data_IF_866879977523
#
_entry.id   IF_866879977523
#
_cell.length_a   1.000
_cell.length_b   1.000
_cell.length_c   1.000
_cell.angle_alpha   90.00
_cell.angle_beta   90.00
_cell.angle_gamma   90.00
#
_symmetry.space_group_name_H-M   'P 1'
#
loop_
_entity.id
_entity.type
_entity.pdbx_description
1 polymer ?
#
# COMPACT_ATOMS: atom_id res chain seq x y z
N UNK A 1 -38.89 14.42 20.31
CA UNK A 1 -38.75 15.12 18.10
C UNK A 1 -37.24 14.56 18.50
N UNK A 2 -36.65 13.14 17.73
CA UNK A 2 -35.35 12.91 17.86
C UNK A 2 -35.41 12.92 15.85
N UNK A 3 -34.71 14.18 14.91
CA UNK A 3 -34.44 14.13 13.92
C UNK A 3 -33.10 13.02 13.89
N UNK A 4 -33.79 11.43 13.18
CA UNK A 4 -33.27 10.87 12.50
C UNK A 4 -31.98 11.31 11.49
N UNK A 5 -31.07 11.55 11.75
CA UNK A 5 -30.34 12.14 10.50
C UNK A 5 -30.07 10.89 9.86
N UNK A 6 -30.44 11.30 8.05
CA UNK A 6 -30.49 9.83 6.92
C UNK A 6 -28.38 10.46 6.47
N UNK A 7 -28.06 9.70 7.38
CA UNK A 7 -26.43 9.81 6.52
C UNK A 7 -26.69 9.61 5.01
N UNK A 8 -26.40 10.19 3.67
CA UNK A 8 -25.99 9.91 2.36
C UNK A 8 -24.81 9.57 2.39
N UNK A 9 -25.00 8.27 1.40
CA UNK A 9 -23.39 7.91 1.03
C UNK A 9 -22.94 9.06 -0.30
N UNK A 10 -21.56 9.30 -0.20
CA UNK A 10 -21.29 10.21 -0.94
C UNK A 10 -21.06 9.41 -2.66
N UNK A 11 -21.20 9.50 -3.60
CA UNK A 11 -21.21 9.11 -4.97
C UNK A 11 -19.59 9.22 -4.87
N UNK A 12 -19.33 7.93 -5.78
CA UNK A 12 -18.05 7.34 -5.64
C UNK A 12 -16.71 8.16 -6.51
N UNK A 13 -17.27 8.73 -7.59
CA UNK A 13 -16.26 9.82 -8.17
C UNK A 13 -15.90 11.42 -7.56
N UNK A 14 -17.10 11.49 -6.71
CA UNK A 14 -17.12 12.42 -5.58
C UNK A 14 -15.93 12.21 -4.43
N UNK A 15 -16.26 11.00 -3.67
CA UNK A 15 -15.24 10.28 -3.29
C UNK A 15 -13.56 10.51 -3.76
N UNK A 16 -13.89 10.12 -4.74
CA UNK A 16 -12.01 10.08 -5.44
C UNK A 16 -11.67 11.02 -5.79
N UNK A 17 -12.41 12.39 -5.90
CA UNK A 17 -12.13 13.50 -6.59
C UNK A 17 -11.36 13.64 -4.89
N UNK A 18 -12.46 14.10 -4.44
CA UNK A 18 -11.76 14.35 -2.44
C UNK A 18 -10.46 13.92 -2.00
N UNK A 19 -10.36 12.43 -1.97
CA UNK A 19 -9.62 11.69 -1.68
C UNK A 19 -8.15 12.35 -2.69
N UNK A 20 -8.15 12.70 -4.12
CA UNK A 20 -6.81 13.08 -4.59
C UNK A 20 -6.53 14.16 -4.15
N UNK A 21 -6.83 14.85 -3.86
CA UNK A 21 -6.88 16.29 -3.01
C UNK A 21 -5.90 16.05 -1.22
N UNK A 22 -5.85 14.92 -1.01
CA UNK A 22 -6.01 14.80 0.28
C UNK A 22 -3.98 14.26 0.15
N UNK A 23 -2.79 15.07 0.87
CA UNK A 23 -2.13 15.04 0.70
C UNK A 23 -1.79 13.99 1.46
N UNK A 24 -0.75 12.89 1.08
CA UNK A 24 -0.25 11.94 1.58
C UNK A 24 1.27 11.41 1.48
N UNK A 25 2.07 10.61 2.61
CA UNK A 25 3.17 10.07 1.83
C UNK A 25 2.68 9.32 1.24
N UNK A 26 3.74 8.68 0.13
CA UNK A 26 4.23 7.49 -0.61
C UNK A 26 4.75 6.13 -0.05
N UNK A 27 4.13 5.06 -0.39
CA UNK A 27 4.70 3.73 0.43
C UNK A 27 4.96 2.91 -0.85
N UNK A 28 6.38 1.64 -0.70
CA UNK A 28 5.97 0.44 -1.42
C UNK A 28 5.59 -1.00 -0.52
N UNK A 29 4.50 -1.67 -0.32
CA UNK A 29 4.55 -2.09 0.48
C UNK A 29 5.42 -3.16 -0.20
N UNK A 30 6.46 -4.54 0.45
CA UNK A 30 6.36 -5.62 0.13
C UNK A 30 6.53 -6.77 0.41
N UNK A 31 6.38 -7.85 -0.01
CA UNK A 31 6.57 -9.14 1.01
C UNK A 31 7.19 -9.92 -0.04
N UNK A 32 7.72 -11.19 0.71
CA UNK A 32 8.57 -12.37 -0.18
C UNK A 32 8.40 -13.80 1.02
N UNK A 33 8.43 -14.14 -0.52
CA UNK A 33 9.02 -16.02 0.11
C UNK A 33 9.81 -16.75 -0.49
N UNK A 34 10.06 -18.07 -0.61
CA UNK A 34 10.69 -18.74 -1.05
C UNK A 34 10.54 -18.55 -2.95
N UNK A 35 11.43 -18.42 -3.16
CA UNK A 35 12.37 -18.39 -4.51
C UNK A 35 11.18 -16.92 -5.11
N UNK A 36 10.43 -16.26 -4.44
CA UNK A 36 9.36 -15.11 -4.87
C UNK A 36 9.56 -13.75 -3.93
N UNK A 37 9.45 -12.25 -4.76
CA UNK A 37 9.11 -11.08 -4.48
C UNK A 37 7.50 -10.78 -4.64
N UNK A 38 7.17 -9.85 -3.97
CA UNK A 38 5.75 -8.73 -4.21
C UNK A 38 5.88 -7.38 -3.60
N UNK A 39 5.58 -6.33 -4.30
CA UNK A 39 5.37 -5.37 -4.22
C UNK A 39 4.10 -4.80 -4.69
N UNK A 40 3.49 -3.67 -4.06
CA UNK A 40 3.09 -2.54 -4.87
C UNK A 40 2.60 -1.06 -3.76
N UNK A 41 2.44 -0.26 -4.90
CA UNK A 41 2.53 0.98 -3.81
C UNK A 41 0.82 1.53 -3.33
N UNK A 42 1.34 1.96 -2.25
CA UNK A 42 -0.17 2.32 -1.46
C UNK A 42 0.29 3.60 -0.65
N UNK A 43 -0.79 4.73 -0.20
CA UNK A 43 -0.91 5.60 -0.08
C UNK A 43 -1.51 5.78 1.57
N UNK A 44 -2.22 4.16 1.84
CA UNK A 44 -3.65 3.90 3.22
C UNK A 44 -2.03 3.47 4.03
N UNK A 45 -0.88 4.00 4.51
CA UNK A 45 -0.34 3.61 5.97
C UNK A 45 -0.76 4.79 6.62
N UNK A 46 -0.81 4.05 8.19
CA UNK A 46 -0.01 5.29 9.26
C UNK A 46 0.39 4.32 10.42
N UNK A 47 0.99 5.39 11.52
CA UNK A 47 1.31 4.77 12.32
C UNK A 47 0.49 4.73 13.25
N UNK A 48 0.44 3.73 14.64
CA UNK A 48 -0.62 3.47 15.34
C UNK A 48 -0.08 3.50 16.56
N UNK A 49 0.84 2.64 17.32
CA UNK A 49 1.22 2.98 18.16
C UNK A 49 3.18 2.90 18.43
N UNK A 50 3.09 3.78 19.37
CA UNK A 50 4.92 3.93 19.61
C UNK A 50 5.17 2.57 20.87
N UNK A 51 4.22 2.12 21.54
CA UNK A 51 4.89 1.14 22.62
C UNK A 51 3.41 0.09 22.77
N UNK A 52 3.49 -1.00 21.83
CA UNK A 52 4.10 -1.85 21.36
C UNK A 52 4.56 -0.70 20.52
N UNK A 53 5.37 -1.01 19.08
CA UNK A 53 5.62 -0.53 17.99
C UNK A 53 4.68 -0.72 16.70
N UNK A 54 3.56 -0.56 16.42
CA UNK A 54 3.11 -0.83 15.30
C UNK A 54 2.61 0.09 14.55
N UNK A 55 2.33 -0.22 12.88
CA UNK A 55 1.85 0.08 12.14
C UNK A 55 0.86 -0.46 11.58
N UNK A 56 0.19 0.25 10.62
CA UNK A 56 -1.22 -0.07 9.62
C UNK A 56 -0.98 0.14 8.48
N UNK A 57 -1.60 -0.81 7.61
CA UNK A 57 -1.70 -0.70 6.00
C UNK A 57 -3.28 -1.20 5.48
N UNK A 58 -3.71 -0.57 4.68
CA UNK A 58 -5.25 -0.98 4.29
C UNK A 58 -4.93 -1.78 2.58
N UNK A 59 -5.55 -2.95 2.96
CA UNK A 59 -5.05 -3.53 1.88
C UNK A 59 -6.37 -4.24 1.06
N UNK A 60 -6.84 -4.09 -0.61
CA UNK A 60 -7.70 -4.82 -1.04
C UNK A 60 -7.69 -5.88 -0.99
N UNK A 61 -9.08 -6.70 0.05
CA UNK A 61 -8.98 -8.13 -0.10
C UNK A 61 -8.89 -8.96 -1.44
N UNK A 62 -9.50 -8.40 -2.32
CA UNK A 62 -9.10 -8.67 -4.31
C UNK A 62 -7.97 -8.79 -4.46
N UNK A 63 -7.21 -8.03 -4.06
CA UNK A 63 -5.35 -7.06 -4.10
C UNK A 63 -4.67 -8.42 -4.08
N UNK A 64 -3.62 -8.87 -4.81
CA UNK A 64 -2.42 -10.02 -4.70
C UNK A 64 -1.88 -9.38 -3.66
N UNK A 65 -1.39 -8.35 -3.31
CA UNK A 65 -0.46 -8.11 -2.11
C UNK A 65 -1.03 -8.74 -0.99
N UNK A 66 -2.44 -8.54 -0.57
CA UNK A 66 -3.26 -9.30 0.64
C UNK A 66 -2.63 -10.60 0.69
N UNK A 67 -3.36 -11.12 -0.66
CA UNK A 67 -2.97 -12.59 -1.20
C UNK A 67 -1.52 -12.94 -0.62
N UNK A 68 -0.42 -12.47 -1.05
CA UNK A 68 1.05 -12.35 -1.09
C UNK A 68 1.42 -12.27 0.40
N UNK A 69 0.69 -11.10 1.09
CA UNK A 69 1.19 -10.88 2.40
C UNK A 69 0.56 -12.40 3.82
N UNK A 70 -0.55 -12.44 3.58
CA UNK A 70 -1.45 -13.72 3.75
C UNK A 70 -0.18 -15.15 3.34
N UNK A 71 0.05 -15.34 2.57
CA UNK A 71 1.09 -16.61 1.91
C UNK A 71 2.18 -16.61 3.42
N UNK A 72 3.10 -15.60 3.11
CA UNK A 72 4.68 -14.99 3.93
C UNK A 72 4.18 -15.32 5.11
N UNK A 73 3.16 -14.63 5.53
CA UNK A 73 2.99 -13.91 7.30
C UNK A 73 3.73 -12.74 7.57
N UNK A 74 4.43 -11.98 6.35
CA UNK A 74 4.76 -10.88 6.42
C UNK A 74 5.06 -9.38 5.59
N UNK A 75 5.61 -8.28 6.12
CA UNK A 75 5.70 -7.21 4.98
C UNK A 75 6.41 -6.37 5.30
N UNK A 76 6.77 -5.47 4.61
CA UNK A 76 7.95 -4.46 4.76
C UNK A 76 7.10 -3.18 4.35
N UNK A 77 7.31 -2.26 5.18
CA UNK A 77 6.97 -0.44 4.17
C UNK A 77 8.18 0.46 3.56
N UNK A 78 8.10 0.69 3.01
CA UNK A 78 9.67 1.45 2.33
C UNK A 78 8.90 2.85 2.20
N UNK A 79 9.00 3.73 3.02
CA UNK A 79 8.58 5.28 2.58
C UNK A 79 9.80 5.91 1.73
N UNK A 80 8.83 6.14 0.61
CA UNK A 80 9.84 7.04 -0.67
C UNK A 80 10.01 8.07 -0.27
N UNK A 81 10.72 8.57 -0.53
CA UNK A 81 11.56 9.95 -1.31
C UNK A 81 10.77 10.35 -2.54
N UNK A 82 10.82 12.11 -2.31
CA UNK A 82 10.54 13.19 -3.88
C UNK A 82 11.13 12.04 -5.14
N UNK A 83 11.85 11.80 -4.87
CA UNK A 83 13.16 11.71 -6.16
C UNK A 83 12.89 10.54 -6.29
N UNK A 84 11.99 9.36 -5.33
CA UNK A 84 11.38 7.95 -6.25
C UNK A 84 10.11 7.97 -6.37
N UNK A 85 10.04 8.89 -7.40
CA UNK A 85 8.76 9.15 -8.09
C UNK A 85 8.43 7.65 -9.04
N UNK A 86 9.61 7.55 -9.90
CA UNK A 86 9.74 6.17 -10.51
C UNK A 86 9.56 5.30 -9.73
N UNK A 87 9.41 4.54 -8.95
CA UNK A 87 9.61 3.63 -8.15
C UNK A 87 8.39 3.12 -7.73
N UNK A 88 7.77 4.58 -7.33
CA UNK A 88 5.93 4.70 -6.93
C UNK A 88 5.16 4.59 -8.13
N UNK A 89 5.63 4.80 -9.47
CA UNK A 89 4.84 4.51 -10.83
C UNK A 89 5.04 3.15 -11.04
N UNK A 90 6.54 2.87 -11.19
CA UNK A 90 6.56 1.03 -11.25
C UNK A 90 5.95 -0.04 -10.58
N UNK A 91 5.89 0.52 -8.86
CA UNK A 91 5.34 -0.43 -8.57
C UNK A 91 4.00 -0.34 -8.09
N UNK A 92 3.26 0.90 -8.79
CA UNK A 92 1.36 1.43 -9.18
C UNK A 92 1.04 0.47 -10.79
N UNK A 93 2.08 0.26 -11.67
CA UNK A 93 1.67 -0.52 -12.72
C UNK A 93 0.76 -1.73 -12.69
N UNK A 94 -0.58 -2.05 -13.41
CA UNK A 94 -0.46 -2.88 -13.44
C UNK A 94 -0.57 -4.06 -14.41
N UNK A 95 0.06 -3.35 -15.55
CA UNK A 95 1.17 -4.77 -16.46
C UNK A 95 1.99 -4.94 -16.32
N UNK A 96 2.69 -4.45 -15.55
CA UNK A 96 4.22 -5.12 -14.68
C UNK A 96 3.61 -6.49 -13.70
N UNK A 97 4.31 -7.15 -13.81
CA UNK A 97 4.52 -8.71 -12.75
C UNK A 97 5.26 -8.43 -11.74
N UNK A 98 5.00 -9.25 -10.82
CA UNK A 98 6.20 -8.89 -9.76
C UNK A 98 7.87 -9.13 -9.86
N UNK A 99 8.14 -10.01 -10.46
CA UNK A 99 9.44 -9.71 -11.28
C UNK A 99 10.17 -8.75 -11.99
N UNK A 100 9.25 -8.28 -13.01
CA UNK A 100 9.44 -6.98 -13.36
C UNK A 100 9.37 -6.20 -12.70
N UNK A 101 8.80 -5.84 -11.95
CA UNK A 101 8.73 -4.33 -10.81
C UNK A 101 10.15 -4.29 -9.99
N UNK A 102 10.83 -5.59 -10.11
CA UNK A 102 12.15 -6.11 -9.00
C UNK A 102 13.11 -5.63 -10.06
N UNK A 103 13.11 -5.87 -11.20
CA UNK A 103 14.12 -5.79 -11.95
C UNK A 103 14.51 -4.26 -12.35
N UNK A 104 15.62 -4.72 -11.90
CA UNK A 104 17.02 -3.18 -12.05
C UNK A 104 16.89 -2.31 -10.85
N UNK A 105 16.05 -3.08 -9.90
CA UNK A 105 15.74 -1.74 -8.79
C UNK A 105 16.61 -2.21 -7.32
N UNK A 106 17.46 -2.03 -6.96
CA UNK A 106 17.90 -2.29 -5.57
C UNK A 106 17.10 -2.51 -4.40
N UNK A 107 17.46 -3.63 -3.89
CA UNK A 107 16.67 -3.62 -2.57
C UNK A 107 17.67 -5.47 -1.80
N UNK A 108 16.95 -5.25 -0.47
CA UNK A 108 17.62 -6.38 0.68
C UNK A 108 16.50 -6.73 1.23
N UNK A 109 16.56 -8.26 1.09
CA UNK A 109 15.52 -8.70 2.22
C UNK A 109 15.67 -8.51 3.12
N UNK A 110 14.60 -7.85 4.37
CA UNK A 110 14.45 -7.79 5.77
C UNK A 110 15.40 -9.37 6.64
N UNK A 111 15.68 -9.05 7.40
CA UNK A 111 15.89 -9.96 8.57
C UNK A 111 15.15 -11.12 9.20
N UNK A 112 13.27 -11.15 9.22
CA UNK A 112 12.88 -11.69 9.74
C UNK A 112 11.65 -12.43 8.34
#
# INVERSE_FOLDING_TARGET
MSSSGTFRVIEQDAYRSIMRRFASGVVVVTTAGDGWVHGSTAQAFLSVSLNPPLVLVSLSLSGRTYTRIRESGVFAVNILSEGQKWIAERFADPSLDSDERFRGVSFTRGKH
#
